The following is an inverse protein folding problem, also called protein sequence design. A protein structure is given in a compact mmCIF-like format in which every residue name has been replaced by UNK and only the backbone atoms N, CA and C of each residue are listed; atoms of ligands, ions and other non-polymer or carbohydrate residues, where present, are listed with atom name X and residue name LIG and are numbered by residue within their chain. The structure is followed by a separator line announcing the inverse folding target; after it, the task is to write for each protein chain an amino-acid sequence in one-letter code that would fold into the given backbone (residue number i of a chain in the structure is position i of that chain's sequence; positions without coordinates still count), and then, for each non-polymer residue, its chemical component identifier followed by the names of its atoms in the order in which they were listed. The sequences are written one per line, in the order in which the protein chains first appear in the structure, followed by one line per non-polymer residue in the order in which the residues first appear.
data_IF_862023546068
#
_entry.id   IF_862023546068
#
_cell.length_a   1.000
_cell.length_b   1.000
_cell.length_c   1.000
_cell.angle_alpha   90.00
_cell.angle_beta   90.00
_cell.angle_gamma   90.00
#
_symmetry.space_group_name_H-M   'P 1'
#
loop_
_entity.id
_entity.type
_entity.pdbx_description
1 polymer ?
2 non-polymer ?
3 non-polymer ?
4 water ?
#
# COMPACT_ATOMS: atom_id res chain seq x y z
N UNK A 1 -17.87 -8.11 -8.48
CA UNK A 1 -16.88 -7.06 -8.28
C UNK A 1 -16.26 -6.61 -9.61
N UNK A 2 -15.14 -5.91 -9.49
CA UNK A 2 -14.32 -5.40 -10.58
C UNK A 2 -13.11 -6.32 -10.71
N UNK A 3 -12.27 -6.06 -11.72
CA UNK A 3 -11.08 -6.88 -11.91
C UNK A 3 -9.91 -6.03 -12.41
N UNK A 4 -8.70 -6.52 -12.17
CA UNK A 4 -7.49 -5.84 -12.65
C UNK A 4 -7.28 -6.10 -14.14
N UNK A 5 -6.93 -5.05 -14.88
CA UNK A 5 -6.73 -5.14 -16.31
C UNK A 5 -7.93 -5.65 -17.09
N UNK A 6 -8.39 -6.87 -16.77
CA UNK A 6 -9.56 -7.46 -17.38
C UNK A 6 -10.84 -6.68 -17.18
N UNK A 7 -11.97 -7.23 -17.66
CA UNK A 7 -13.25 -6.53 -17.76
C UNK A 7 -13.09 -5.32 -18.67
N UNK A 8 -14.14 -4.53 -18.80
CA UNK A 8 -14.03 -3.20 -19.43
C UNK A 8 -13.55 -2.21 -18.37
N UNK A 9 -13.15 -1.02 -18.76
CA UNK A 9 -12.62 -0.04 -17.80
C UNK A 9 -13.46 0.09 -16.52
N UNK A 10 -12.85 0.57 -15.43
CA UNK A 10 -13.59 0.80 -14.20
C UNK A 10 -14.63 1.92 -14.25
N UNK A 11 -14.42 3.06 -14.91
CA UNK A 11 -15.42 4.14 -14.83
C UNK A 11 -16.80 3.74 -15.32
N UNK A 12 -16.92 2.67 -16.13
CA UNK A 12 -18.24 2.23 -16.60
C UNK A 12 -19.15 1.88 -15.43
N UNK A 13 -18.59 1.27 -14.39
CA UNK A 13 -19.33 0.86 -13.23
C UNK A 13 -19.13 1.80 -12.05
N UNK A 14 -17.95 2.43 -11.92
CA UNK A 14 -17.65 3.34 -10.81
C UNK A 14 -17.15 4.65 -11.42
N UNK A 15 -18.05 5.58 -11.70
CA UNK A 15 -17.63 6.76 -12.47
C UNK A 15 -16.57 7.62 -11.78
N UNK A 16 -16.49 7.60 -10.45
CA UNK A 16 -15.46 8.35 -9.74
C UNK A 16 -14.05 7.93 -10.11
N UNK A 17 -13.89 6.73 -10.64
CA UNK A 17 -12.57 6.30 -11.07
C UNK A 17 -12.04 7.12 -12.24
N UNK A 18 -12.90 7.93 -12.87
CA UNK A 18 -12.45 8.83 -13.92
C UNK A 18 -12.16 10.23 -13.38
N UNK A 19 -12.04 10.38 -12.05
CA UNK A 19 -11.75 11.69 -11.46
C UNK A 19 -10.40 12.20 -11.91
N UNK A 20 -10.14 13.48 -11.62
CA UNK A 20 -8.92 14.09 -12.10
C UNK A 20 -7.71 13.86 -11.20
N UNK A 21 -7.91 13.43 -9.94
CA UNK A 21 -6.79 13.39 -8.97
C UNK A 21 -6.66 11.98 -8.38
N UNK A 22 -6.34 11.05 -9.26
CA UNK A 22 -6.34 9.63 -8.94
C UNK A 22 -4.93 9.15 -8.57
N UNK A 23 -4.91 7.95 -7.98
CA UNK A 23 -3.67 7.23 -7.66
C UNK A 23 -3.72 5.86 -8.33
N UNK A 24 -2.54 5.19 -8.53
CA UNK A 24 -1.19 5.68 -8.15
C UNK A 24 -0.65 6.64 -9.21
N UNK A 25 0.55 7.17 -8.98
CA UNK A 25 1.19 8.08 -9.91
C UNK A 25 2.64 7.68 -10.11
N UNK A 26 3.24 8.20 -11.18
CA UNK A 26 4.69 8.11 -11.41
C UNK A 26 5.37 9.27 -10.69
N UNK A 27 6.30 8.95 -9.78
CA UNK A 27 7.03 9.95 -8.98
C UNK A 27 8.31 10.29 -9.74
N UNK A 28 8.55 11.57 -10.00
CA UNK A 28 9.81 12.00 -10.61
C UNK A 28 10.54 12.86 -9.60
N UNK A 29 11.49 12.27 -8.85
CA UNK A 29 12.04 12.97 -7.68
C UNK A 29 12.66 14.34 -7.99
N UNK A 30 13.29 14.52 -9.15
CA UNK A 30 13.93 15.79 -9.47
C UNK A 30 12.89 16.91 -9.67
N UNK A 31 11.62 16.57 -9.87
CA UNK A 31 10.55 17.56 -10.05
C UNK A 31 9.65 17.68 -8.84
N UNK A 32 9.89 16.90 -7.80
CA UNK A 32 9.11 17.04 -6.60
C UNK A 32 9.50 18.32 -5.89
N UNK A 33 8.56 18.87 -5.18
CA UNK A 33 8.76 20.12 -4.47
C UNK A 33 9.33 19.83 -3.10
N UNK A 34 10.53 20.32 -2.84
CA UNK A 34 11.16 20.13 -1.54
C UNK A 34 10.42 20.90 -0.46
N UNK A 35 9.97 20.21 0.58
CA UNK A 35 9.14 20.82 1.62
C UNK A 35 9.71 20.50 2.99
N UNK A 36 10.46 21.44 3.57
CA UNK A 36 11.09 21.16 4.88
C UNK A 36 10.09 21.06 6.04
N UNK A 37 8.81 21.37 5.82
CA UNK A 37 7.77 21.15 6.82
C UNK A 37 7.44 19.66 6.96
N UNK A 38 7.94 18.82 6.07
CA UNK A 38 7.58 17.39 6.14
C UNK A 38 8.62 16.72 7.03
N UNK A 39 8.27 16.50 8.29
CA UNK A 39 9.20 15.96 9.26
C UNK A 39 9.08 14.44 9.36
N UNK A 40 9.97 13.80 10.10
CA UNK A 40 9.95 12.33 10.14
C UNK A 40 8.61 11.79 10.58
N UNK A 41 8.18 10.70 9.96
CA UNK A 41 6.93 10.08 10.34
C UNK A 41 7.00 9.54 11.77
N UNK A 42 5.87 9.59 12.46
CA UNK A 42 5.81 9.10 13.84
C UNK A 42 4.77 8.00 14.00
N UNK A 43 5.18 6.84 14.43
CA UNK A 43 4.26 5.74 14.60
C UNK A 43 4.28 5.30 16.07
N UNK A 44 3.13 4.87 16.58
CA UNK A 44 3.14 4.29 17.92
C UNK A 44 2.11 3.17 17.99
N UNK A 45 2.44 2.17 18.82
CA UNK A 45 1.54 1.04 18.93
C UNK A 45 1.71 -0.01 17.87
N UNK A 46 2.73 0.10 17.00
CA UNK A 46 2.84 -0.85 15.91
C UNK A 46 3.51 -2.15 16.33
N UNK A 47 4.12 -2.23 17.52
CA UNK A 47 4.83 -3.44 17.93
C UNK A 47 3.83 -4.24 18.75
N UNK A 48 3.11 -5.14 18.08
CA UNK A 48 2.02 -5.86 18.69
C UNK A 48 2.52 -7.11 19.44
N UNK A 49 1.82 -7.46 20.51
CA UNK A 49 2.09 -8.72 21.22
C UNK A 49 1.52 -9.91 20.45
N UNK A 50 1.88 -11.13 20.84
CA UNK A 50 1.44 -12.29 20.04
C UNK A 50 -0.06 -12.49 20.05
N UNK A 51 -0.74 -12.14 21.14
CA UNK A 51 -2.18 -12.22 21.23
C UNK A 51 -2.80 -10.88 21.58
N UNK A 52 -3.94 -10.56 21.02
CA UNK A 52 -4.75 -11.41 20.12
C UNK A 52 -4.19 -11.53 18.70
N UNK A 53 -4.56 -12.60 18.01
CA UNK A 53 -4.16 -12.81 16.62
C UNK A 53 -4.88 -11.80 15.69
N UNK A 54 -4.36 -11.73 14.48
CA UNK A 54 -4.88 -10.82 13.46
C UNK A 54 -5.46 -11.61 12.31
N UNK A 55 -6.53 -11.11 11.71
CA UNK A 55 -7.15 -11.78 10.57
C UNK A 55 -6.35 -11.51 9.31
N UNK A 56 -6.08 -12.57 8.55
CA UNK A 56 -5.41 -12.47 7.26
C UNK A 56 -6.34 -13.12 6.22
N UNK A 57 -6.65 -12.40 5.16
CA UNK A 57 -7.68 -12.87 4.23
C UNK A 57 -7.26 -12.65 2.79
N UNK A 58 -7.56 -13.63 1.93
CA UNK A 58 -7.47 -13.47 0.47
C UNK A 58 -8.85 -12.99 -0.01
N UNK A 59 -8.96 -11.71 -0.34
CA UNK A 59 -10.22 -11.14 -0.78
C UNK A 59 -10.41 -11.20 -2.30
N UNK A 60 -9.56 -11.91 -3.02
CA UNK A 60 -9.66 -11.99 -4.47
C UNK A 60 -8.89 -10.91 -5.21
N UNK A 61 -8.59 -9.79 -4.55
CA UNK A 61 -7.80 -8.74 -5.17
C UNK A 61 -6.44 -8.50 -4.52
N UNK A 62 -6.22 -9.01 -3.28
CA UNK A 62 -4.96 -8.86 -2.54
C UNK A 62 -5.06 -9.78 -1.32
N UNK A 63 -3.99 -9.82 -0.54
CA UNK A 63 -4.05 -10.37 0.79
C UNK A 63 -4.06 -9.21 1.77
N UNK A 64 -5.02 -9.25 2.69
CA UNK A 64 -5.27 -8.11 3.56
C UNK A 64 -5.20 -8.56 5.02
N UNK A 65 -4.37 -7.85 5.80
CA UNK A 65 -4.20 -8.09 7.23
C UNK A 65 -4.98 -7.02 8.00
N UNK A 66 -5.94 -7.46 8.83
CA UNK A 66 -6.70 -6.51 9.65
C UNK A 66 -5.91 -6.12 10.89
N UNK A 67 -5.77 -4.75 11.11
CA UNK A 67 -5.00 -4.34 12.27
C UNK A 67 -5.92 -4.05 13.46
N UNK A 68 -5.41 -4.25 14.67
CA UNK A 68 -6.22 -4.00 15.87
C UNK A 68 -6.26 -2.51 16.18
N UNK A 69 -7.21 -2.07 17.02
CA UNK A 69 -7.19 -0.68 17.49
C UNK A 69 -5.89 -0.37 18.22
N UNK A 70 -5.50 0.92 18.18
CA UNK A 70 -4.35 1.40 18.94
C UNK A 70 -3.08 1.69 18.15
N UNK A 71 -3.09 1.54 16.84
CA UNK A 71 -1.93 1.89 16.04
C UNK A 71 -2.10 3.33 15.58
N UNK A 72 -1.18 4.21 15.97
CA UNK A 72 -1.30 5.65 15.69
C UNK A 72 -0.21 6.07 14.70
N UNK A 73 -0.55 6.98 13.78
CA UNK A 73 0.43 7.47 12.82
C UNK A 73 0.22 8.97 12.69
N UNK A 74 1.31 9.73 12.75
CA UNK A 74 1.22 11.19 12.63
C UNK A 74 2.07 11.64 11.44
N UNK A 75 1.40 12.32 10.48
CA UNK A 75 2.08 12.97 9.35
C UNK A 75 2.55 14.38 9.68
N UNK A 76 2.02 14.99 10.73
CA UNK A 76 2.35 16.37 11.00
C UNK A 76 1.29 16.94 11.89
N UNK A 77 1.45 18.20 12.29
CA UNK A 77 0.40 18.90 13.05
C UNK A 77 -0.95 18.82 12.36
N UNK A 78 -1.97 18.45 13.13
CA UNK A 78 -3.30 18.37 12.54
C UNK A 78 -3.56 17.14 11.70
N UNK A 79 -2.58 16.23 11.58
CA UNK A 79 -2.70 15.13 10.62
C UNK A 79 -2.34 13.83 11.36
N UNK A 80 -3.26 13.40 12.22
CA UNK A 80 -3.11 12.19 13.01
C UNK A 80 -4.11 11.16 12.52
N UNK A 81 -3.67 9.89 12.57
CA UNK A 81 -4.37 8.77 11.94
C UNK A 81 -4.34 7.53 12.83
N UNK A 82 -5.28 6.62 12.59
CA UNK A 82 -5.31 5.29 13.19
C UNK A 82 -5.22 4.26 12.08
N UNK A 83 -4.35 3.26 12.25
CA UNK A 83 -4.21 2.23 11.21
C UNK A 83 -5.36 1.24 11.20
N UNK A 84 -5.86 0.93 10.01
CA UNK A 84 -6.97 -0.01 9.82
C UNK A 84 -6.56 -1.38 9.31
N UNK A 85 -5.72 -1.45 8.27
CA UNK A 85 -5.40 -2.69 7.60
C UNK A 85 -4.12 -2.44 6.78
N UNK A 86 -3.47 -3.55 6.35
CA UNK A 86 -2.45 -3.42 5.30
C UNK A 86 -2.67 -4.53 4.26
N UNK A 87 -2.25 -4.25 3.01
CA UNK A 87 -2.38 -5.25 1.95
C UNK A 87 -1.21 -4.98 1.00
N UNK A 88 -1.10 -5.82 -0.05
CA UNK A 88 0.03 -5.72 -0.95
C UNK A 88 -0.42 -5.78 -2.40
N UNK A 89 0.48 -5.37 -3.26
CA UNK A 89 0.31 -5.38 -4.71
C UNK A 89 1.58 -5.95 -5.30
N UNK A 90 1.43 -6.83 -6.30
CA UNK A 90 2.60 -7.53 -6.80
C UNK A 90 2.38 -7.92 -8.26
N UNK A 91 3.39 -8.59 -8.82
CA UNK A 91 3.39 -8.90 -10.25
C UNK A 91 3.17 -10.38 -10.52
N UNK A 92 4.18 -10.97 -11.15
CA UNK A 92 4.21 -12.40 -11.48
C UNK A 92 5.65 -12.84 -11.63
N UNK A 93 5.84 -14.14 -11.81
CA UNK A 93 7.17 -14.67 -12.07
C UNK A 93 7.92 -13.80 -13.07
N UNK A 94 9.02 -13.21 -12.62
CA UNK A 94 9.62 -12.15 -13.40
C UNK A 94 9.01 -10.79 -13.12
N UNK A 95 7.81 -10.57 -13.64
CA UNK A 95 7.29 -9.24 -13.86
C UNK A 95 7.07 -8.46 -12.55
N UNK A 96 7.51 -7.22 -12.47
CA UNK A 96 7.24 -6.40 -11.28
C UNK A 96 5.79 -5.96 -11.22
N UNK A 97 5.38 -5.56 -10.01
CA UNK A 97 3.99 -5.20 -9.80
C UNK A 97 3.68 -4.15 -8.74
N UNK A 98 4.62 -3.26 -8.46
CA UNK A 98 4.28 -2.12 -7.60
C UNK A 98 3.26 -1.23 -8.32
N UNK A 99 2.54 -0.44 -7.53
CA UNK A 99 1.52 0.48 -8.03
C UNK A 99 2.17 1.81 -8.39
N UNK A 100 2.90 2.38 -7.45
CA UNK A 100 3.64 3.61 -7.82
C UNK A 100 4.88 3.20 -8.60
N UNK A 101 5.39 4.11 -9.43
CA UNK A 101 6.65 3.96 -10.13
C UNK A 101 7.51 5.16 -9.83
N UNK A 102 8.82 5.02 -10.08
CA UNK A 102 9.76 6.12 -9.85
C UNK A 102 10.53 6.31 -11.16
N UNK A 103 10.37 7.48 -11.78
CA UNK A 103 10.92 7.67 -13.14
C UNK A 103 10.60 6.50 -14.07
N UNK A 104 9.36 6.02 -14.00
CA UNK A 104 8.94 4.93 -14.84
C UNK A 104 9.39 3.57 -14.38
N UNK A 105 10.20 3.48 -13.32
CA UNK A 105 10.65 2.20 -12.80
C UNK A 105 9.58 1.56 -11.91
N UNK A 106 9.20 0.31 -12.24
CA UNK A 106 8.26 -0.46 -11.44
C UNK A 106 9.04 -1.43 -10.56
N UNK A 107 8.71 -1.44 -9.25
CA UNK A 107 9.42 -2.30 -8.31
C UNK A 107 8.68 -3.64 -8.19
N UNK A 108 9.32 -4.69 -7.66
CA UNK A 108 8.66 -6.00 -7.57
C UNK A 108 7.31 -6.00 -6.89
N UNK A 109 7.11 -5.27 -5.78
CA UNK A 109 5.82 -5.32 -5.08
C UNK A 109 5.72 -4.06 -4.24
N UNK A 110 4.58 -3.86 -3.60
CA UNK A 110 4.36 -2.64 -2.82
C UNK A 110 3.44 -3.02 -1.66
N UNK A 111 3.70 -2.44 -0.46
CA UNK A 111 2.84 -2.57 0.71
C UNK A 111 2.13 -1.27 0.97
N UNK A 112 0.84 -1.38 1.31
CA UNK A 112 -0.02 -0.22 1.61
C UNK A 112 -0.58 -0.42 3.02
N UNK A 113 -0.30 0.51 3.93
CA UNK A 113 -0.93 0.50 5.24
C UNK A 113 -1.96 1.64 5.29
N UNK A 114 -3.24 1.29 5.39
CA UNK A 114 -4.35 2.23 5.23
C UNK A 114 -4.78 2.71 6.62
N UNK A 115 -4.97 4.05 6.72
CA UNK A 115 -5.28 4.70 7.99
C UNK A 115 -6.51 5.62 7.88
N UNK A 116 -7.21 5.76 9.02
CA UNK A 116 -8.36 6.64 9.15
C UNK A 116 -7.98 7.85 9.99
N UNK A 117 -8.29 9.05 9.48
CA UNK A 117 -8.08 10.27 10.27
C UNK A 117 -8.81 10.25 11.60
N UNK A 118 -8.13 10.80 12.62
CA UNK A 118 -8.75 10.85 13.93
C UNK A 118 -9.96 11.79 13.97
N UNK A 119 -10.17 12.57 12.90
CA UNK A 119 -11.37 13.40 12.79
C UNK A 119 -12.65 12.59 12.65
N UNK A 120 -12.55 11.32 12.22
CA UNK A 120 -13.69 10.50 11.85
C UNK A 120 -13.70 9.20 12.63
N UNK A 121 -14.90 8.75 13.00
CA UNK A 121 -15.06 7.51 13.73
C UNK A 121 -15.15 6.31 12.81
N UNK A 122 -15.50 6.52 11.53
CA UNK A 122 -15.79 5.43 10.60
C UNK A 122 -15.27 5.74 9.20
N UNK A 123 -14.77 4.72 8.52
CA UNK A 123 -14.27 4.87 7.16
C UNK A 123 -15.30 5.54 6.25
N UNK A 124 -16.57 5.15 6.40
CA UNK A 124 -17.61 5.66 5.50
C UNK A 124 -17.75 7.17 5.61
N UNK A 125 -17.50 7.73 6.80
CA UNK A 125 -17.56 9.17 6.94
C UNK A 125 -16.40 9.85 6.26
N UNK A 126 -15.25 9.16 6.16
CA UNK A 126 -14.03 9.81 5.69
C UNK A 126 -13.86 9.74 4.20
N UNK A 127 -14.47 8.75 3.53
CA UNK A 127 -14.32 8.60 2.08
C UNK A 127 -14.61 9.90 1.35
N UNK A 128 -13.71 10.30 0.46
CA UNK A 128 -13.87 11.49 -0.33
C UNK A 128 -13.57 12.78 0.38
N UNK A 129 -13.32 12.75 1.67
CA UNK A 129 -12.99 14.01 2.34
C UNK A 129 -11.49 14.27 2.30
N UNK A 130 -11.01 15.49 2.09
CA UNK A 130 -9.56 15.71 1.97
C UNK A 130 -8.87 15.36 3.29
N UNK A 131 -7.90 14.44 3.21
CA UNK A 131 -7.22 13.99 4.42
C UNK A 131 -7.94 12.95 5.24
N UNK A 132 -9.12 12.50 4.83
CA UNK A 132 -9.89 11.60 5.67
C UNK A 132 -9.25 10.23 5.77
N UNK A 133 -8.53 9.83 4.74
CA UNK A 133 -7.79 8.60 4.82
C UNK A 133 -6.35 8.90 4.40
N UNK A 134 -5.40 8.10 4.95
CA UNK A 134 -4.00 8.25 4.58
C UNK A 134 -3.41 6.86 4.37
N UNK A 135 -2.56 6.73 3.36
CA UNK A 135 -1.92 5.42 3.11
C UNK A 135 -0.41 5.62 3.21
N UNK A 136 0.25 4.70 3.91
CA UNK A 136 1.70 4.64 3.88
C UNK A 136 2.09 3.55 2.89
N UNK A 137 2.94 3.89 1.94
CA UNK A 137 3.30 2.96 0.85
C UNK A 137 4.80 2.76 0.81
N UNK A 138 5.24 1.50 0.70
CA UNK A 138 6.67 1.20 0.57
C UNK A 138 6.87 0.17 -0.55
N UNK A 139 7.96 0.34 -1.29
CA UNK A 139 8.31 -0.63 -2.29
C UNK A 139 9.06 -1.81 -1.69
N UNK A 140 8.76 -2.99 -2.26
CA UNK A 140 9.46 -4.25 -1.92
C UNK A 140 10.38 -4.61 -3.07
N UNK A 141 11.66 -4.80 -2.77
CA UNK A 141 12.64 -5.16 -3.81
C UNK A 141 13.33 -6.46 -3.41
N UNK A 142 14.04 -7.05 -4.40
CA UNK A 142 14.78 -8.29 -4.15
C UNK A 142 16.13 -7.99 -3.48
N UNK A 143 16.35 -8.65 -2.34
CA UNK A 143 17.61 -8.66 -1.62
C UNK A 143 18.12 -10.10 -1.53
N UNK A 144 19.31 -10.30 -0.95
CA UNK A 144 19.90 -11.65 -0.94
C UNK A 144 19.41 -12.53 0.19
N UNK A 145 18.77 -11.94 1.20
CA UNK A 145 18.46 -12.55 2.48
C UNK A 145 16.95 -12.71 2.65
N UNK A 146 16.53 -13.80 3.30
CA UNK A 146 15.15 -13.90 3.77
C UNK A 146 14.83 -12.77 4.75
N UNK A 147 13.72 -12.06 4.50
CA UNK A 147 13.23 -11.06 5.44
C UNK A 147 12.36 -11.73 6.49
N UNK A 148 12.83 -11.73 7.76
CA UNK A 148 12.16 -12.52 8.80
C UNK A 148 10.77 -11.99 9.16
N UNK A 149 10.59 -10.65 9.11
CA UNK A 149 9.27 -10.13 9.45
C UNK A 149 8.23 -10.51 8.41
N UNK A 150 8.58 -10.40 7.12
CA UNK A 150 7.63 -10.79 6.08
C UNK A 150 7.36 -12.29 6.09
N UNK A 151 8.34 -13.08 6.49
CA UNK A 151 8.13 -14.53 6.49
C UNK A 151 6.99 -14.93 7.41
N UNK A 152 6.72 -14.15 8.46
CA UNK A 152 5.58 -14.45 9.34
C UNK A 152 4.26 -14.42 8.56
N UNK A 153 4.14 -13.52 7.58
CA UNK A 153 2.95 -13.43 6.75
C UNK A 153 3.04 -14.37 5.56
N UNK A 154 4.19 -14.38 4.87
CA UNK A 154 4.25 -15.11 3.62
C UNK A 154 4.10 -16.60 3.83
N UNK A 155 4.55 -17.11 4.98
CA UNK A 155 4.43 -18.54 5.27
C UNK A 155 2.98 -18.96 5.50
N UNK A 156 2.05 -17.99 5.67
CA UNK A 156 0.63 -18.25 5.86
C UNK A 156 -0.20 -18.06 4.60
N UNK A 157 0.42 -17.76 3.44
CA UNK A 157 -0.38 -17.61 2.24
C UNK A 157 -0.93 -18.95 1.72
N UNK A 158 -0.17 -20.04 1.86
CA UNK A 158 -0.61 -21.31 1.29
C UNK A 158 -1.99 -21.69 1.83
N UNK A 159 -2.25 -21.38 3.11
CA UNK A 159 -3.50 -21.79 3.72
C UNK A 159 -4.68 -20.89 3.36
N UNK A 160 -4.42 -19.75 2.72
CA UNK A 160 -5.49 -18.89 2.21
C UNK A 160 -5.38 -18.75 0.68
N UNK A 161 -4.88 -19.81 0.02
CA UNK A 161 -4.70 -19.72 -1.43
C UNK A 161 -6.01 -19.52 -2.17
N UNK A 162 -7.11 -20.13 -1.71
CA UNK A 162 -8.38 -20.00 -2.40
C UNK A 162 -9.04 -18.64 -2.16
N UNK A 163 -9.59 -18.05 -3.22
CA UNK A 163 -10.30 -16.80 -3.11
C UNK A 163 -11.37 -16.84 -2.03
N UNK A 164 -11.39 -15.83 -1.15
CA UNK A 164 -12.32 -15.74 -0.06
C UNK A 164 -11.91 -16.39 1.24
N UNK A 165 -10.80 -17.13 1.25
CA UNK A 165 -10.45 -17.85 2.47
C UNK A 165 -9.68 -16.96 3.42
N UNK A 166 -9.63 -17.37 4.68
CA UNK A 166 -9.09 -16.52 5.73
C UNK A 166 -8.37 -17.38 6.76
N UNK A 167 -7.46 -16.74 7.51
CA UNK A 167 -6.79 -17.42 8.59
C UNK A 167 -6.50 -16.38 9.67
N UNK A 168 -5.80 -16.83 10.73
CA UNK A 168 -5.41 -15.97 11.87
C UNK A 168 -3.92 -16.09 12.06
N UNK A 169 -3.24 -14.96 12.26
CA UNK A 169 -1.79 -15.00 12.47
C UNK A 169 -1.42 -14.35 13.79
N UNK A 170 -0.33 -14.73 14.46
CA UNK A 170 0.08 -14.03 15.68
C UNK A 170 0.30 -12.55 15.43
N UNK A 171 0.08 -11.76 16.49
CA UNK A 171 0.56 -10.38 16.46
C UNK A 171 2.04 -10.32 16.16
N UNK A 172 2.44 -9.27 15.43
CA UNK A 172 3.84 -9.09 15.08
C UNK A 172 4.17 -7.60 15.05
N UNK A 173 5.44 -7.27 14.84
CA UNK A 173 5.83 -5.86 14.76
C UNK A 173 5.53 -5.37 13.36
N UNK A 174 4.42 -4.63 13.22
CA UNK A 174 4.01 -4.18 11.91
C UNK A 174 5.05 -3.22 11.34
N UNK A 175 5.70 -2.43 12.21
CA UNK A 175 6.69 -1.50 11.69
C UNK A 175 7.91 -2.18 11.09
N UNK A 176 8.14 -3.47 11.41
CA UNK A 176 9.23 -4.18 10.78
C UNK A 176 8.91 -4.59 9.35
N UNK A 177 7.67 -4.35 8.89
CA UNK A 177 7.33 -4.58 7.48
C UNK A 177 7.61 -3.30 6.67
N UNK A 178 7.96 -2.22 7.30
CA UNK A 178 8.16 -0.94 6.64
C UNK A 178 9.67 -0.61 6.65
N UNK A 179 10.08 0.37 5.84
CA UNK A 179 11.48 0.82 5.81
C UNK A 179 11.93 1.38 7.14
N UNK A 180 13.26 1.35 7.37
CA UNK A 180 13.76 1.95 8.62
C UNK A 180 13.92 3.47 8.53
N UNK A 181 13.99 4.06 7.34
CA UNK A 181 14.19 5.51 7.15
C UNK A 181 12.82 6.15 7.10
N UNK A 182 12.42 6.82 8.19
CA UNK A 182 11.13 7.52 8.29
C UNK A 182 11.25 8.98 7.90
N UNK A 183 12.45 9.39 7.48
CA UNK A 183 12.66 10.81 7.21
C UNK A 183 12.54 11.16 5.75
N UNK A 184 12.76 10.19 4.85
CA UNK A 184 12.81 10.51 3.42
C UNK A 184 11.59 9.90 2.72
N UNK A 185 10.67 10.74 2.27
CA UNK A 185 9.46 10.24 1.63
C UNK A 185 8.88 11.27 0.70
N UNK A 186 7.96 10.85 -0.16
CA UNK A 186 7.19 11.72 -1.03
C UNK A 186 5.74 11.73 -0.58
N UNK A 187 5.02 12.85 -0.81
CA UNK A 187 3.66 12.91 -0.34
C UNK A 187 2.82 13.65 -1.37
N UNK A 188 1.60 13.17 -1.61
CA UNK A 188 0.69 13.87 -2.52
C UNK A 188 -0.75 13.48 -2.18
N UNK A 189 -1.72 14.18 -2.77
CA UNK A 189 -3.13 13.87 -2.54
C UNK A 189 -3.70 13.17 -3.77
N UNK A 190 -4.31 12.00 -3.53
CA UNK A 190 -4.84 11.18 -4.57
C UNK A 190 -6.10 10.48 -4.14
N UNK A 191 -6.17 9.21 -4.49
CA UNK A 191 -7.41 8.42 -4.39
C UNK A 191 -7.13 7.01 -3.86
N UNK A 192 -8.19 6.29 -3.54
CA UNK A 192 -8.09 4.87 -3.45
C UNK A 192 -7.75 4.30 -4.83
N UNK A 193 -6.94 3.25 -4.87
CA UNK A 193 -6.49 2.69 -6.16
C UNK A 193 -7.33 1.50 -6.59
N UNK A 194 -8.48 1.28 -5.94
CA UNK A 194 -9.50 0.35 -6.39
C UNK A 194 -10.84 1.06 -6.35
N UNK A 195 -11.85 0.56 -7.07
CA UNK A 195 -13.17 1.16 -6.93
C UNK A 195 -13.58 1.15 -5.47
N UNK A 196 -14.23 2.20 -4.99
CA UNK A 196 -14.85 3.32 -5.72
C UNK A 196 -13.92 4.49 -6.04
N UNK A 197 -12.61 4.33 -5.90
CA UNK A 197 -11.65 5.35 -6.33
C UNK A 197 -11.86 6.71 -5.64
N UNK A 198 -12.29 6.71 -4.40
CA UNK A 198 -12.63 7.99 -3.75
C UNK A 198 -11.39 8.89 -3.56
N UNK A 199 -11.55 10.18 -3.84
CA UNK A 199 -10.43 11.11 -3.76
C UNK A 199 -10.26 11.66 -2.34
N UNK A 200 -9.21 12.46 -2.15
CA UNK A 200 -8.93 13.00 -0.84
C UNK A 200 -7.93 12.21 -0.01
N UNK A 201 -7.39 11.13 -0.52
CA UNK A 201 -6.46 10.29 0.24
C UNK A 201 -5.06 10.90 0.24
N UNK A 202 -4.42 11.01 1.41
CA UNK A 202 -3.05 11.48 1.50
C UNK A 202 -2.13 10.29 1.34
N UNK A 203 -1.31 10.27 0.28
CA UNK A 203 -0.35 9.18 0.03
C UNK A 203 1.04 9.61 0.49
N UNK A 204 1.73 8.76 1.27
CA UNK A 204 3.11 8.98 1.69
C UNK A 204 3.87 7.76 1.18
N UNK A 205 4.84 8.00 0.28
CA UNK A 205 5.61 6.91 -0.32
C UNK A 205 7.03 7.01 0.22
N UNK A 206 7.48 5.99 0.96
CA UNK A 206 8.85 5.98 1.43
C UNK A 206 9.84 5.96 0.26
N UNK A 207 10.97 6.69 0.40
CA UNK A 207 12.02 6.61 -0.61
C UNK A 207 12.78 5.29 -0.46
N UNK A 208 13.04 4.88 0.78
CA UNK A 208 13.74 3.63 1.04
C UNK A 208 12.82 2.45 0.81
N UNK A 209 13.39 1.38 0.22
CA UNK A 209 12.65 0.15 0.00
C UNK A 209 12.85 -0.83 1.15
N UNK A 210 12.06 -1.91 1.11
CA UNK A 210 12.27 -3.05 1.97
C UNK A 210 12.70 -4.21 1.07
N UNK A 211 13.57 -5.08 1.61
CA UNK A 211 14.20 -6.15 0.83
C UNK A 211 13.63 -7.50 1.23
N UNK A 212 13.17 -8.27 0.23
CA UNK A 212 12.69 -9.65 0.37
C UNK A 212 13.60 -10.54 -0.46
N UNK A 213 13.71 -11.82 -0.09
CA UNK A 213 14.46 -12.71 -0.97
C UNK A 213 13.65 -12.97 -2.25
N UNK A 214 14.36 -13.52 -3.28
CA UNK A 214 13.68 -13.94 -4.50
C UNK A 214 12.58 -14.96 -4.19
N UNK A 215 12.89 -15.96 -3.35
CA UNK A 215 11.89 -16.97 -3.01
C UNK A 215 10.64 -16.35 -2.38
N UNK A 216 10.87 -15.35 -1.50
CA UNK A 216 9.77 -14.65 -0.83
C UNK A 216 8.90 -13.91 -1.82
N UNK A 217 9.52 -13.20 -2.78
CA UNK A 217 8.75 -12.51 -3.80
C UNK A 217 7.97 -13.47 -4.67
N UNK A 218 8.55 -14.66 -4.97
CA UNK A 218 7.80 -15.67 -5.74
C UNK A 218 6.64 -16.24 -4.94
N UNK A 219 6.80 -16.46 -3.65
CA UNK A 219 5.71 -16.87 -2.76
C UNK A 219 4.59 -15.85 -2.74
N UNK A 220 4.94 -14.58 -2.66
CA UNK A 220 3.91 -13.57 -2.64
C UNK A 220 3.13 -13.56 -3.96
N UNK A 221 3.83 -13.65 -5.11
CA UNK A 221 3.15 -13.44 -6.37
C UNK A 221 2.48 -14.69 -6.94
N UNK A 222 2.83 -15.91 -6.46
CA UNK A 222 2.41 -17.13 -7.15
C UNK A 222 1.53 -18.03 -6.30
N UNK A 223 1.26 -17.68 -5.04
CA UNK A 223 0.51 -18.59 -4.19
C UNK A 223 -1.01 -18.44 -4.31
N UNK A 224 -1.54 -17.21 -4.41
CA UNK A 224 -2.96 -16.97 -4.25
C UNK A 224 -3.74 -17.07 -5.55
N UNK A 225 -5.01 -17.45 -5.42
CA UNK A 225 -5.96 -17.41 -6.53
C UNK A 225 -6.98 -16.30 -6.37
N UNK A 226 -7.46 -15.80 -7.50
CA UNK A 226 -8.45 -14.78 -7.53
C UNK A 226 -9.76 -15.31 -8.06
N UNK A 227 -10.57 -14.42 -8.62
CA UNK A 227 -11.87 -14.80 -9.14
C UNK A 227 -11.75 -15.84 -10.25
N UNK A 228 -12.73 -16.72 -10.30
CA UNK A 228 -12.69 -17.78 -11.30
C UNK A 228 -11.61 -18.80 -10.94
N UNK A 229 -10.92 -19.30 -11.94
CA UNK A 229 -9.76 -20.14 -11.73
C UNK A 229 -8.49 -19.38 -12.14
N UNK A 230 -8.48 -18.07 -11.92
CA UNK A 230 -7.36 -17.23 -12.30
C UNK A 230 -6.44 -17.03 -11.12
N UNK A 231 -5.14 -16.95 -11.41
CA UNK A 231 -4.14 -16.68 -10.40
C UNK A 231 -4.21 -15.22 -10.01
N UNK A 232 -3.99 -14.95 -8.71
CA UNK A 232 -3.96 -13.55 -8.23
C UNK A 232 -2.57 -12.97 -8.48
N UNK A 233 -2.43 -12.30 -9.61
CA UNK A 233 -1.16 -11.78 -10.11
C UNK A 233 -1.42 -10.46 -10.82
N UNK A 234 -0.40 -9.61 -10.83
CA UNK A 234 -0.48 -8.32 -11.53
C UNK A 234 -1.63 -7.48 -10.99
N UNK A 235 -1.74 -7.43 -9.65
CA UNK A 235 -2.88 -6.77 -9.03
C UNK A 235 -2.54 -5.34 -8.66
N UNK A 236 -2.24 -4.55 -9.70
CA UNK A 236 -1.92 -3.14 -9.56
C UNK A 236 -2.70 -2.36 -10.59
N UNK A 237 -3.10 -1.16 -10.20
CA UNK A 237 -3.71 -0.21 -11.12
C UNK A 237 -2.64 0.54 -11.91
N UNK A 238 -2.93 0.83 -13.20
CA UNK A 238 -2.05 1.71 -14.00
C UNK A 238 -1.83 3.08 -13.35
N UNK A 239 -0.66 3.71 -13.61
CA UNK A 239 -0.49 5.03 -13.03
C UNK A 239 -1.36 6.03 -13.76
N UNK A 240 -1.73 7.06 -13.05
CA UNK A 240 -2.68 8.09 -13.39
C UNK A 240 -2.00 9.43 -13.58
N UNK A 241 -2.53 10.26 -14.47
CA UNK A 241 -1.95 11.60 -14.67
C UNK A 241 -2.02 12.46 -13.42
N UNK A 242 -0.92 13.18 -13.17
CA UNK A 242 -0.91 14.13 -12.05
C UNK A 242 -1.89 15.28 -12.21
N UNK A 243 -2.12 15.74 -13.45
CA UNK A 243 -3.09 16.80 -13.75
C UNK A 243 -2.79 18.05 -12.93
N UNK A 244 -1.51 18.40 -12.83
CA UNK A 244 -1.15 19.64 -12.18
C UNK A 244 -0.87 19.52 -10.70
N UNK A 245 -1.06 18.34 -10.13
CA UNK A 245 -0.69 18.17 -8.73
C UNK A 245 0.82 18.20 -8.58
N UNK A 246 1.27 18.69 -7.42
CA UNK A 246 2.69 18.77 -7.10
C UNK A 246 2.99 17.67 -6.08
N UNK A 247 3.94 16.82 -6.37
CA UNK A 247 4.35 15.81 -5.39
C UNK A 247 5.39 16.48 -4.49
N UNK A 248 5.21 16.39 -3.17
CA UNK A 248 6.19 16.96 -2.26
C UNK A 248 7.24 15.93 -1.86
N UNK A 249 8.46 16.38 -1.60
CA UNK A 249 9.52 15.55 -1.04
C UNK A 249 9.98 16.07 0.30
N UNK A 250 10.23 15.19 1.28
CA UNK A 250 10.69 15.59 2.60
C UNK A 250 12.17 15.75 2.68
N UNK A 251 12.88 15.65 1.57
CA UNK A 251 14.33 15.64 1.54
C UNK A 251 14.78 16.18 0.19
N UNK A 252 16.04 16.61 0.08
CA UNK A 252 16.57 17.05 -1.23
C UNK A 252 16.75 15.90 -2.21
N UNK A 253 15.93 15.85 -3.26
CA UNK A 253 15.67 14.62 -4.01
C UNK A 253 15.92 14.81 -5.50
N UNK A 254 16.28 13.71 -6.19
CA UNK A 254 16.42 13.75 -7.63
C UNK A 254 17.62 14.51 -8.15
N UNK A 255 18.64 14.69 -7.32
CA UNK A 255 19.89 15.32 -7.76
C UNK A 255 20.84 14.23 -8.24
N UNK A 256 21.45 14.46 -9.41
CA UNK A 256 22.23 13.45 -10.14
C UNK A 256 21.57 12.07 -10.11
X LIG B 1 -3.39 -0.78 -2.13
X LIG C 1 -5.54 1.80 -1.15
X LIG C 1 -6.09 2.03 -2.19
X LIG C 1 -4.51 1.00 -1.13
#
# INVERSE_FOLDING_TARGET
HWRYGGDPPWPRVSPACAGRFQSPVDIRPQLAAFSPALRPLELSGFQLPPLPELRLRNNGHSVQLTLPPGLEMKLGPGREYRALQLHLHWGAAGRPGSEHTVEGHRFPAEIHVVHLSTKYARVDEALGRPGGLAVLAAFLEEGPEENSAYEQLLSRLEEIAEEGSETQVPGLDISALLPSDFSRYFQYEGSLTTPPCAQGVIWTVFNQTVSLSAKQLHTLSDTLWGPGDSRLQLNFRATQPLNGRVIEASFPAGVD
ZN ZN
FMT C O1 O2
#
